data_IF_335277633798
#
_entry.id   IF_335277633798
#
_cell.length_a   1.000
_cell.length_b   1.000
_cell.length_c   1.000
_cell.angle_alpha   90.00
_cell.angle_beta   90.00
_cell.angle_gamma   90.00
#
_symmetry.space_group_name_H-M   'P 1'
#
loop_
_entity.id
_entity.type
_entity.pdbx_description
1 polymer ?
#
# COMPACT_ATOMS: atom_id res chain seq x y z
N UNK A 1 -6.13 -9.48 -21.97
CA UNK A 1 -5.48 -10.29 -20.78
C UNK A 1 -6.60 -10.30 -19.69
N UNK A 2 -7.19 -11.05 -18.90
CA UNK A 2 -7.70 -11.01 -17.53
C UNK A 2 -6.97 -10.93 -16.48
N UNK A 3 -6.85 -11.05 -15.09
CA UNK A 3 -6.34 -10.72 -14.27
C UNK A 3 -6.90 -10.47 -12.76
N UNK A 4 -6.73 -11.32 -11.96
CA UNK A 4 -6.85 -11.10 -10.44
C UNK A 4 -6.40 -9.97 -9.81
N UNK A 5 -7.04 -8.88 -9.24
CA UNK A 5 -6.12 -8.04 -8.25
C UNK A 5 -6.70 -8.72 -6.35
N UNK A 6 -5.93 -9.83 -5.77
CA UNK A 6 -6.12 -10.15 -4.79
C UNK A 6 -5.89 -9.18 -3.95
N UNK A 7 -7.97 -8.16 -3.90
CA UNK A 7 -7.59 -7.49 -3.23
C UNK A 7 -9.17 -6.80 -2.60
N UNK A 8 -9.31 -6.83 -1.44
CA UNK A 8 -10.90 -6.68 -0.86
C UNK A 8 -11.32 -5.15 -0.60
N UNK A 9 -9.92 -4.16 -1.45
CA UNK A 9 -10.09 -3.25 -0.97
C UNK A 9 -11.04 -2.27 -2.12
N UNK A 10 -12.18 -1.37 -2.43
CA UNK A 10 -13.13 -1.15 -3.53
C UNK A 10 -12.11 -0.47 -3.43
N UNK A 11 -11.30 0.52 -3.42
CA UNK A 11 -10.61 1.92 -3.67
C UNK A 11 -9.13 1.24 -4.67
N UNK A 12 -8.47 0.24 -3.65
CA UNK A 12 -7.55 -0.02 -4.89
C UNK A 12 -7.87 -0.87 -6.23
N UNK A 13 -8.94 -1.60 -5.93
CA UNK A 13 -9.19 -2.08 -6.82
C UNK A 13 -10.05 -1.00 -8.22
N UNK A 14 -11.11 0.14 -8.04
CA UNK A 14 -11.05 1.23 -9.05
C UNK A 14 -9.98 1.61 -9.35
N UNK A 15 -8.89 1.87 -8.70
CA UNK A 15 -7.45 2.63 -9.00
C UNK A 15 -6.87 1.88 -10.41
N UNK A 16 -7.32 0.27 -9.50
CA UNK A 16 -6.03 -0.27 -10.76
C UNK A 16 -6.87 -0.54 -12.35
N UNK A 17 -8.63 -0.83 -12.00
CA UNK A 17 -9.37 -1.00 -13.37
C UNK A 17 -8.94 0.52 -13.98
N UNK A 18 -8.64 1.69 -13.64
CA UNK A 18 -8.89 3.18 -14.23
C UNK A 18 -6.63 3.09 -15.27
N UNK A 19 -5.80 2.51 -14.20
CA UNK A 19 -4.95 2.19 -14.87
C UNK A 19 -4.51 1.44 -15.60
N UNK A 20 -5.29 0.36 -15.84
CA UNK A 20 -4.65 -1.14 -16.58
C UNK A 20 -5.89 -0.81 -17.36
N UNK A 21 -7.01 -0.21 -17.52
CA UNK A 21 -8.24 0.00 -18.57
C UNK A 21 -7.91 -0.90 -20.00
N UNK A 22 -7.09 -0.39 -20.30
CA UNK A 22 -6.52 -0.90 -21.84
C UNK A 22 -6.02 -1.86 -22.07
N UNK A 23 -5.58 -2.19 -21.10
CA UNK A 23 -4.44 -3.27 -21.09
C UNK A 23 -5.03 -4.65 -20.50
N UNK A 24 -5.75 -4.79 -19.41
CA UNK A 24 -6.22 -6.14 -18.21
C UNK A 24 -7.76 -5.58 -18.42
N UNK A 25 -8.52 -6.91 -18.24
CA UNK A 25 -9.94 -6.76 -17.11
C UNK A 25 -9.39 -7.17 -15.86
N UNK A 26 -10.03 -6.33 -15.02
CA UNK A 26 -9.21 -6.54 -13.54
C UNK A 26 -10.32 -7.04 -12.68
N UNK A 27 -10.28 -7.98 -12.10
CA UNK A 27 -11.21 -9.23 -11.78
C UNK A 27 -10.79 -8.99 -10.06
N UNK A 28 -11.72 -8.77 -9.10
CA UNK A 28 -11.65 -8.75 -7.69
C UNK A 28 -11.95 -10.62 -7.26
N UNK A 29 -11.37 -10.78 -6.03
CA UNK A 29 -11.42 -12.36 -5.54
C UNK A 29 -13.25 -12.78 -5.47
N UNK A 30 -14.01 -11.50 -4.62
CA UNK A 30 -15.10 -11.70 -4.55
C UNK A 30 -16.14 -11.91 -5.49
N UNK A 31 -15.73 -11.41 -6.92
CA UNK A 31 -16.15 -11.41 -8.16
C UNK A 31 -16.33 -12.94 -8.66
N UNK A 32 -15.54 -13.75 -7.94
CA UNK A 32 -14.74 -14.89 -8.52
C UNK A 32 -15.66 -16.02 -7.60
N UNK A 33 -16.65 -15.44 -6.42
CA UNK A 33 -16.98 -16.34 -5.42
C UNK A 33 -15.87 -16.31 -4.35
N UNK A 34 -14.54 -16.06 -4.52
CA UNK A 34 -13.75 -16.63 -3.69
C UNK A 34 -13.70 -15.44 -2.49
N UNK A 35 -13.71 -15.69 -1.11
CA UNK A 35 -14.15 -14.78 0.31
C UNK A 35 -12.89 -15.39 1.34
N UNK A 36 -11.77 -16.33 0.89
CA UNK A 36 -10.82 -16.37 1.38
C UNK A 36 -9.90 -15.54 1.68
N UNK A 37 -9.24 -15.42 2.86
CA UNK A 37 -7.92 -14.57 3.08
C UNK A 37 -7.07 -15.60 3.42
N UNK A 38 -5.96 -14.40 2.45
CA UNK A 38 -4.40 -15.11 1.93
C UNK A 38 -3.23 -14.56 3.59
N UNK A 39 -3.04 -15.20 4.04
CA UNK A 39 -1.97 -14.58 5.62
C UNK A 39 -0.81 -14.00 4.90
N UNK A 40 -0.73 -12.85 5.33
CA UNK A 40 0.46 -11.63 4.82
C UNK A 40 1.57 -12.40 5.85
N UNK A 41 2.69 -13.07 6.13
CA UNK A 41 2.81 -13.56 7.22
C UNK A 41 4.69 -12.78 6.20
N UNK A 42 4.91 -12.37 5.46
CA UNK A 42 6.48 -11.58 5.19
C UNK A 42 6.84 -11.15 6.02
N UNK A 43 8.30 -10.72 5.88
CA UNK A 43 8.89 -9.86 6.33
C UNK A 43 9.17 -8.60 5.72
N UNK A 44 8.89 -8.64 4.72
CA UNK A 44 8.47 -7.44 3.69
C UNK A 44 7.38 -7.16 2.48
N UNK A 45 7.39 -5.85 2.53
CA UNK A 45 6.36 -5.80 1.25
C UNK A 45 6.50 -6.57 0.06
N UNK A 46 7.44 -6.76 -0.50
CA UNK A 46 7.80 -7.36 -1.50
C UNK A 46 7.12 -9.68 -1.22
N UNK A 47 7.68 -9.68 -0.09
CA UNK A 47 6.74 -10.82 0.58
C UNK A 47 5.73 -11.36 0.43
N UNK A 48 4.92 -10.17 1.31
CA UNK A 48 3.93 -10.29 1.73
C UNK A 48 2.99 -10.15 -0.04
N UNK A 49 3.42 -9.21 -0.41
CA UNK A 49 2.69 -8.83 -2.24
C UNK A 49 3.13 -9.98 -3.05
N UNK A 50 3.83 -11.15 -2.79
CA UNK A 50 4.10 -12.31 -3.54
C UNK A 50 3.62 -13.88 -3.09
N UNK A 51 3.20 -13.62 -2.04
CA UNK A 51 2.47 -14.62 -1.11
C UNK A 51 1.05 -14.28 -0.96
N UNK A 52 0.79 -13.15 -1.03
CA UNK A 52 -0.57 -12.67 -1.39
C UNK A 52 -0.94 -12.88 -3.30
N UNK A 53 -0.34 -13.10 -4.12
CA UNK A 53 -0.76 -13.22 -5.35
C UNK A 53 -0.67 -14.67 -5.77
N UNK A 54 0.19 -15.52 -5.12
CA UNK A 54 0.02 -16.81 -4.92
C UNK A 54 -0.92 -17.20 -4.89
N UNK A 55 -1.04 -17.48 -3.51
CA UNK A 55 -2.24 -17.71 -2.51
C UNK A 55 -3.55 -17.32 -3.55
N UNK A 56 -4.34 -16.13 -3.75
CA UNK A 56 -5.49 -16.11 -4.65
C UNK A 56 -5.36 -16.71 -6.41
N UNK A 57 -3.80 -17.17 -6.69
CA UNK A 57 -3.69 -17.82 -8.16
C UNK A 57 -4.10 -19.20 -7.96
N UNK A 58 -3.38 -19.65 -6.55
CA UNK A 58 -4.21 -20.98 -5.94
C UNK A 58 -5.43 -21.44 -5.88
N UNK A 59 -6.15 -20.59 -5.26
CA UNK A 59 -7.51 -20.55 -5.36
C UNK A 59 -8.12 -20.05 -6.29
N UNK A 60 -7.93 -19.62 -7.50
CA UNK A 60 -8.74 -19.57 -8.39
C UNK A 60 -7.96 -19.91 -10.11
N UNK A 61 -7.02 -20.34 -9.86
CA UNK A 61 -6.20 -21.02 -11.32
C UNK A 61 -5.64 -19.72 -12.38
N UNK A 62 -5.65 -18.54 -12.06
CA UNK A 62 -5.91 -17.19 -13.07
C UNK A 62 -4.45 -16.61 -12.73
N UNK A 63 -4.22 -15.69 -13.06
CA UNK A 63 -3.18 -14.92 -13.28
C UNK A 63 -3.34 -13.58 -12.29
N UNK A 64 -2.77 -13.52 -11.31
CA UNK A 64 -3.19 -12.46 -10.05
C UNK A 64 -1.54 -11.56 -9.99
N UNK A 65 -2.16 -10.23 -9.49
CA UNK A 65 -1.31 -9.30 -9.25
C UNK A 65 -1.66 -9.26 -7.68
N UNK A 66 -1.08 -8.34 -6.80
CA UNK A 66 -1.06 -7.96 -5.54
C UNK A 66 0.03 -7.26 -4.84
N UNK A 67 -0.71 -5.88 -4.40
CA UNK A 67 0.40 -4.64 -3.78
C UNK A 67 -0.09 -5.08 -2.41
N UNK A 68 1.18 -4.90 -1.51
CA UNK A 68 1.88 -4.67 -0.32
C UNK A 68 1.91 -3.14 -0.30
N UNK A 69 1.84 -2.40 0.85
CA UNK A 69 1.99 -0.59 0.83
C UNK A 69 2.53 -0.54 2.51
N UNK A 70 3.14 -0.21 2.81
CA UNK A 70 4.08 0.71 3.99
C UNK A 70 4.31 1.57 4.25
N UNK A 71 4.53 2.33 5.22
CA UNK A 71 4.77 3.44 5.85
C UNK A 71 6.66 3.94 6.34
N UNK A 72 7.62 3.87 5.67
CA UNK A 72 8.88 3.71 6.48
C UNK A 72 9.10 5.22 7.09
N UNK A 73 9.36 5.60 8.03
CA UNK A 73 9.93 6.88 8.61
C UNK A 73 11.49 6.24 9.24
N UNK A 74 11.94 7.60 8.98
CA UNK A 74 13.25 7.13 9.01
C UNK A 74 14.11 7.45 10.88
N UNK A 75 13.84 8.45 11.47
CA UNK A 75 13.82 8.35 12.75
C UNK A 75 13.25 7.23 13.32
N UNK A 76 12.44 5.79 12.72
CA UNK A 76 12.00 5.23 13.68
C UNK A 76 12.71 3.79 13.20
N UNK A 77 14.03 3.54 12.07
CA UNK A 77 14.35 2.61 11.49
C UNK A 77 13.69 1.84 10.36
N UNK A 78 12.51 2.96 9.87
CA UNK A 78 11.82 2.48 8.86
C UNK A 78 10.46 1.64 9.35
N UNK A 79 10.06 2.17 11.05
CA UNK A 79 8.93 1.52 11.25
C UNK A 79 7.74 2.84 11.08
N UNK A 80 6.48 2.31 10.82
CA UNK A 80 6.26 0.89 10.69
C UNK A 80 6.35 0.20 9.96
N UNK A 81 6.42 0.63 8.42
CA UNK A 81 6.77 -0.58 7.34
C UNK A 81 5.73 -1.66 6.90
N UNK A 82 5.75 -2.89 6.76
CA UNK A 82 4.99 -3.62 6.59
C UNK A 82 3.89 -3.60 7.38
N UNK A 83 4.10 -3.11 9.09
CA UNK A 83 2.90 -3.75 10.12
C UNK A 83 2.18 -2.06 10.14
N UNK A 84 2.25 -0.86 9.03
CA UNK A 84 1.29 0.24 8.96
C UNK A 84 0.02 0.16 9.63
N UNK A 85 -0.72 -1.23 9.07
CA UNK A 85 -2.11 -1.07 9.45
C UNK A 85 -2.56 -2.11 10.83
N UNK A 86 -1.38 -2.04 11.36
CA UNK A 86 -1.51 -3.04 12.79
C UNK A 86 -0.35 -2.14 13.50
N UNK A 87 0.13 -1.10 13.43
CA UNK A 87 0.99 -0.15 13.89
C UNK A 87 0.90 0.12 15.29
N UNK A 88 -0.27 0.25 16.19
CA UNK A 88 -0.56 0.60 17.32
C UNK A 88 -0.86 -0.77 18.48
N UNK A 89 -1.16 -2.11 17.45
CA UNK A 89 -1.17 -3.06 18.03
C UNK A 89 0.28 -4.01 18.53
N UNK A 90 0.72 -3.31 17.41
CA UNK A 90 2.44 -4.35 17.89
C UNK A 90 3.51 -3.38 18.88
N UNK A 91 2.89 -1.98 18.85
CA UNK A 91 3.31 -1.07 19.95
C UNK A 91 2.80 -1.65 21.46
N UNK A 92 1.79 -1.62 21.27
CA UNK A 92 0.79 -2.37 22.58
C UNK A 92 1.13 -3.71 22.87
N UNK A 93 1.06 -4.57 22.23
CA UNK A 93 1.84 -5.77 22.43
C UNK A 93 3.19 -5.36 22.88
N UNK A 94 4.53 -5.06 22.39
CA UNK A 94 5.47 -4.42 23.00
C UNK A 94 5.72 -4.04 24.52
N UNK A 95 4.60 -2.84 24.46
CA UNK A 95 4.47 -2.70 25.90
C UNK A 95 3.51 -2.68 27.13
N UNK A 96 3.09 -3.90 26.57
CA UNK A 96 2.17 -4.84 27.58
C UNK A 96 0.84 -3.98 28.09
N UNK A 97 0.31 -3.37 26.72
CA UNK A 97 -1.03 -2.43 26.89
C UNK A 97 -2.55 -3.16 26.40
N UNK A 98 -3.24 -2.44 26.76
CA UNK A 98 -5.04 -3.41 26.13
C UNK A 98 -4.46 -2.73 24.78
N UNK A 99 -5.23 -4.16 24.10
CA UNK A 99 -4.80 -4.20 22.53
C UNK A 99 -5.81 -3.14 21.85
N UNK A 100 -5.84 -1.93 20.57
CA UNK A 100 -6.60 -1.38 19.97
C UNK A 100 -7.19 -2.33 18.60
N UNK A 101 -8.58 -1.65 18.41
CA UNK A 101 -8.97 -2.72 17.59
C UNK A 101 -8.10 -2.91 16.52
N UNK A 102 -8.52 -3.86 15.50
CA UNK A 102 -7.69 -4.03 14.18
C UNK A 102 -8.12 -3.17 13.70
N UNK A 103 -7.11 -2.49 12.62
CA UNK A 103 -6.75 -1.59 11.24
C UNK A 103 -7.51 0.07 12.06
N UNK A 104 -7.35 0.00 14.01
CA UNK A 104 -7.71 1.64 13.72
C UNK A 104 -6.47 2.76 13.54
N UNK A 105 -7.26 2.99 12.55
CA UNK A 105 -6.27 3.82 11.56
C UNK A 105 -5.49 5.37 12.71
N UNK A 106 -6.88 5.67 13.68
CA UNK A 106 -6.70 6.75 14.70
C UNK A 106 -5.71 5.96 15.73
N UNK A 107 -5.34 5.11 16.31
CA UNK A 107 -4.63 3.99 16.95
C UNK A 107 -3.33 4.51 16.24
N UNK A 108 -3.60 3.96 15.07
CA UNK A 108 -2.01 3.84 14.59
C UNK A 108 -1.18 5.67 14.17
N UNK A 109 -2.06 6.59 14.08
CA UNK A 109 -1.46 7.93 13.90
C UNK A 109 -0.93 8.17 15.12
N UNK A 110 -1.78 7.94 16.21
CA UNK A 110 -1.46 8.35 17.45
C UNK A 110 -0.34 7.83 18.14
N UNK A 111 -0.40 6.67 17.91
CA UNK A 111 1.27 5.81 18.30
C UNK A 111 2.37 6.21 17.44
N UNK A 112 2.15 6.41 16.07
CA UNK A 112 3.29 7.19 15.26
C UNK A 112 3.49 8.56 15.63
N UNK A 113 2.48 9.33 16.19
CA UNK A 113 2.97 10.49 16.43
C UNK A 113 4.08 10.54 18.32
N UNK A 114 3.09 9.45 19.41
CA UNK A 114 3.91 9.06 20.27
C UNK A 114 5.03 8.41 19.85
N UNK A 115 5.64 7.62 19.59
CA UNK A 115 6.68 6.87 18.89
C UNK A 115 7.98 8.22 18.72
N UNK A 116 7.26 9.10 17.87
CA UNK A 116 8.02 10.07 17.15
C UNK A 116 8.38 11.21 17.99
N UNK A 117 7.70 10.91 19.14
CA UNK A 117 7.95 12.59 19.83
C UNK A 117 8.94 12.11 21.31
N UNK A 118 9.44 11.01 20.92
CA UNK A 118 10.56 10.03 22.10
C UNK A 118 12.03 10.06 21.19
N UNK A 119 11.94 10.66 19.97
CA UNK A 119 13.14 11.13 18.90
C UNK A 119 13.14 12.56 19.22
N UNK A 120 13.40 13.32 19.85
CA UNK A 120 13.75 15.01 20.11
C UNK A 120 14.70 15.45 18.76
N UNK A 121 14.48 16.35 18.00
CA UNK A 121 15.26 16.10 17.05
C UNK A 121 15.80 15.87 15.95
N UNK A 122 15.31 14.48 15.65
CA UNK A 122 15.68 13.80 14.63
C UNK A 122 14.08 14.01 13.15
N UNK A 123 15.27 13.69 12.23
CA UNK A 123 14.40 14.31 10.96
C UNK A 123 13.05 13.26 11.04
N UNK A 124 12.22 14.16 10.27
CA UNK A 124 10.60 13.48 10.63
C UNK A 124 10.50 12.58 9.18
N UNK A 125 11.20 12.75 8.22
CA UNK A 125 11.39 12.08 6.83
C UNK A 125 10.57 11.25 6.82
N UNK A 126 10.00 10.54 5.59
CA UNK A 126 9.41 9.66 5.55
C UNK A 126 8.68 9.36 3.91
N UNK A 127 8.48 7.90 3.59
CA UNK A 127 7.92 7.41 2.41
C UNK A 127 6.67 6.44 2.63
N UNK A 128 5.95 7.21 1.67
CA UNK A 128 4.80 5.41 1.78
C UNK A 128 5.27 4.57 0.28
N UNK A 129 5.65 3.07 0.89
CA UNK A 129 6.30 2.48 -0.81
C UNK A 129 5.07 1.24 -0.65
N UNK A 130 4.66 0.96 -1.69
CA UNK A 130 3.92 0.04 -2.40
C UNK A 130 4.70 -0.42 -3.42
N UNK A 131 4.86 -2.22 -3.24
CA UNK A 131 5.19 -3.12 -3.78
C UNK A 131 4.22 -3.93 -4.86
N UNK A 132 4.23 -3.91 -5.70
CA UNK A 132 3.16 -4.89 -6.72
C UNK A 132 4.06 -6.22 -6.96
N UNK A 133 3.11 -7.37 -6.62
CA UNK A 133 3.31 -8.31 -7.12
C UNK A 133 2.58 -8.87 -8.25
N UNK A 134 3.67 -8.90 -9.90
CA UNK A 134 2.17 -9.67 -10.88
C UNK A 134 2.85 -11.60 -10.97
N UNK A 135 1.97 -12.41 -10.97
CA UNK A 135 2.10 -13.76 -11.28
C UNK A 135 1.23 -13.37 -12.54
N UNK A 136 2.43 -13.81 -13.61
CA UNK A 136 1.86 -14.11 -15.50
C UNK A 136 2.41 -15.27 -15.99
N UNK A 137 1.78 -15.85 -16.12
CA UNK A 137 2.20 -17.32 -17.11
C UNK A 137 3.51 -17.93 -16.22
N UNK A 138 3.09 -18.06 -14.89
CA UNK A 138 3.79 -18.81 -13.82
C UNK A 138 5.39 -17.98 -13.02
N UNK A 139 5.14 -16.70 -14.33
CA UNK A 139 7.04 -15.84 -13.82
C UNK A 139 6.29 -14.67 -12.76
N UNK A 140 7.07 -14.40 -11.73
CA UNK A 140 7.02 -13.18 -10.85
C UNK A 140 7.72 -12.16 -11.39
N UNK A 141 7.06 -10.78 -11.54
CA UNK A 141 7.32 -9.68 -11.64
C UNK A 141 7.09 -8.66 -10.72
N UNK A 142 8.05 -7.94 -10.20
CA UNK A 142 7.76 -6.82 -8.90
C UNK A 142 7.68 -5.12 -9.78
N UNK A 143 6.92 -4.41 -9.18
CA UNK A 143 6.66 -3.09 -9.39
C UNK A 143 6.78 -2.13 -7.91
N UNK A 144 7.77 -1.63 -8.31
CA UNK A 144 7.61 -0.49 -6.60
C UNK A 144 7.01 1.33 -7.60
N UNK A 145 6.74 1.56 -6.20
CA UNK A 145 6.10 2.99 -6.03
C UNK A 145 6.41 3.65 -4.78
N UNK A 146 7.21 4.68 -4.95
CA UNK A 146 7.49 5.56 -3.23
C UNK A 146 6.59 6.97 -3.73
N UNK A 147 6.34 7.19 -2.60
CA UNK A 147 5.76 8.65 -2.38
C UNK A 147 6.26 9.69 -1.07
N UNK A 148 7.72 10.13 -1.92
CA UNK A 148 8.29 10.70 -0.63
C UNK A 148 7.92 11.71 0.20
N UNK A 149 8.24 12.07 1.34
CA UNK A 149 7.41 13.44 2.64
C UNK A 149 8.27 13.51 3.77
N UNK A 150 7.35 13.63 4.69
CA UNK A 150 7.61 13.67 6.09
C UNK A 150 6.80 14.14 6.96
N UNK A 151 6.33 13.36 8.10
CA UNK A 151 5.53 13.21 8.87
C UNK A 151 5.41 14.39 9.99
N UNK A 152 4.21 15.11 9.45
CA UNK A 152 3.74 16.06 10.62
C UNK A 152 3.58 16.34 12.25
N UNK A 153 3.32 17.48 12.52
CA UNK A 153 3.53 16.94 13.78
C UNK A 153 2.23 16.86 14.65
N UNK A 154 1.09 17.15 14.06
CA UNK A 154 -0.45 16.79 13.82
C UNK A 154 -0.98 16.45 13.14
N UNK A 155 -2.33 15.83 13.18
CA UNK A 155 -3.08 15.92 11.86
C UNK A 155 -3.61 17.30 10.84
N UNK A 156 -3.74 16.96 10.08
CA UNK A 156 -4.11 18.21 9.56
C UNK A 156 -5.36 17.20 7.95
N UNK A 157 -6.50 18.16 7.66
CA UNK A 157 -7.51 17.51 6.56
C UNK A 157 -8.37 16.17 7.30
N UNK A 158 -9.44 15.98 6.54
CA UNK A 158 -10.32 14.38 6.51
C UNK A 158 -10.48 13.82 5.67
N UNK A 159 -9.46 13.80 4.02
CA UNK A 159 -9.83 13.11 3.34
C UNK A 159 -8.67 11.82 3.48
N UNK A 160 -8.85 11.21 2.42
CA UNK A 160 -8.11 9.75 2.50
C UNK A 160 -8.32 9.08 3.23
N UNK A 161 -7.45 8.13 3.47
CA UNK A 161 -7.08 7.30 4.88
C UNK A 161 -5.88 6.88 5.28
N UNK A 162 -5.73 5.77 6.41
CA UNK A 162 -4.70 5.82 6.81
C UNK A 162 -4.17 6.44 7.58
N UNK A 163 -2.08 7.11 7.36
CA UNK A 163 -1.58 7.91 7.63
C UNK A 163 -1.69 9.40 6.87
N UNK A 164 -2.31 9.73 6.13
CA UNK A 164 -2.76 10.84 5.53
C UNK A 164 -2.56 12.09 5.80
N UNK A 165 -3.82 12.18 6.58
CA UNK A 165 -3.37 13.17 7.73
C UNK A 165 -2.16 13.29 8.77
N UNK A 166 -1.40 12.85 8.74
CA UNK A 166 -0.32 13.31 9.10
C UNK A 166 0.84 13.26 8.28
N UNK A 167 0.71 13.07 6.87
CA UNK A 167 1.75 12.51 6.16
C UNK A 167 1.62 13.94 4.91
N UNK A 168 3.17 14.51 5.01
CA UNK A 168 2.92 15.73 3.96
C UNK A 168 4.28 15.27 2.57
N UNK A 169 3.66 15.44 1.54
CA UNK A 169 4.48 14.75 0.55
C UNK A 169 5.34 15.53 -0.06
N UNK A 170 6.25 15.57 -0.50
CA UNK A 170 7.35 16.86 -0.71
C UNK A 170 6.67 17.23 -2.00
N UNK A 171 6.40 16.94 -2.84
CA UNK A 171 5.18 17.60 -3.99
C UNK A 171 4.51 18.57 -3.48
N UNK A 172 3.83 18.85 -2.47
CA UNK A 172 3.03 19.44 -1.64
C UNK A 172 3.30 20.02 -0.06
N UNK A 173 4.57 20.69 -0.20
CA UNK A 173 4.96 20.61 0.96
C UNK A 173 4.14 21.65 2.37
N UNK A 174 2.99 22.33 1.85
CA UNK A 174 2.49 23.12 2.58
C UNK A 174 1.02 22.50 3.01
N UNK A 175 0.31 21.30 2.95
CA UNK A 175 -0.20 20.49 3.44
C UNK A 175 -0.25 18.82 3.53
N UNK A 176 -1.00 18.18 4.70
CA UNK A 176 -0.82 16.54 4.04
C UNK A 176 -1.63 16.12 3.17
N UNK A 177 -1.76 15.02 2.84
CA UNK A 177 -1.90 14.47 1.75
C UNK A 177 -3.27 14.38 1.62
N UNK A 178 -4.18 14.21 3.09
CA UNK A 178 -5.94 14.07 3.40
C UNK A 178 -6.49 15.21 2.98
N UNK A 179 -5.52 16.84 3.05
CA UNK A 179 -5.85 17.72 2.28
C UNK A 179 -6.01 18.08 0.48
N UNK A 180 -5.37 16.90 0.17
CA UNK A 180 -5.19 17.29 -1.45
C UNK A 180 -6.71 16.30 -1.80
N UNK A 181 -7.03 17.05 -3.00
CA UNK A 181 -7.89 16.33 -4.10
C UNK A 181 -7.92 14.93 -4.51
N UNK A 182 -8.50 14.04 -4.37
CA UNK A 182 -8.51 12.86 -4.48
C UNK A 182 -7.82 12.59 -6.17
N UNK A 183 -7.96 13.00 -7.04
CA UNK A 183 -7.38 13.14 -8.45
C UNK A 183 -5.90 13.42 -8.33
N UNK A 184 -5.25 14.24 -7.31
CA UNK A 184 -4.10 15.02 -7.39
C UNK A 184 -3.16 14.21 -6.52
N UNK A 185 -4.28 13.41 -5.58
CA UNK A 185 -4.01 12.36 -4.59
C UNK A 185 -3.16 10.85 -5.44
N UNK A 186 -4.22 10.79 -6.28
CA UNK A 186 -4.09 9.50 -6.75
C UNK A 186 -2.93 9.57 -8.07
N UNK A 187 -2.70 11.08 -8.98
CA UNK A 187 -1.36 11.11 -9.44
C UNK A 187 0.04 11.12 -8.75
N UNK A 188 0.01 11.14 -7.53
CA UNK A 188 1.63 11.25 -6.68
C UNK A 188 1.39 9.69 -6.24
N UNK A 189 0.73 9.37 -6.20
CA UNK A 189 0.10 7.70 -5.06
C UNK A 189 1.50 6.77 -5.45
N UNK A 190 2.21 6.12 -3.95
CA UNK A 190 3.18 5.54 -4.52
C UNK A 190 2.92 4.19 -5.12
N UNK A 191 0.95 3.66 -4.99
CA UNK A 191 0.64 2.16 -5.51
C UNK A 191 0.24 2.80 -6.87
N UNK A 192 -0.03 3.88 -7.53
CA UNK A 192 -0.29 4.58 -8.84
C UNK A 192 0.97 4.48 -9.81
N UNK A 193 2.14 4.87 -8.72
CA UNK A 193 3.79 4.49 -9.39
C UNK A 193 3.92 3.19 -9.80
N UNK A 194 3.57 2.58 -8.74
CA UNK A 194 3.81 0.85 -8.82
C UNK A 194 3.14 0.23 -10.26
N UNK A 195 1.85 0.91 -9.95
CA UNK A 195 0.93 0.13 -11.32
C UNK A 195 1.11 0.36 -12.57
N UNK A 196 1.34 1.90 -12.28
CA UNK A 196 1.35 2.60 -14.41
C UNK A 196 3.00 1.64 -14.56
N UNK A 197 4.10 1.27 -13.49
CA UNK A 197 5.28 0.44 -13.81
C UNK A 197 4.80 -1.03 -14.20
N UNK A 198 3.90 -1.35 -14.06
CA UNK A 198 3.35 -3.08 -14.21
C UNK A 198 2.59 -2.45 -15.57
N UNK A 199 1.88 -1.59 -15.93
CA UNK A 199 1.37 -1.18 -17.26
C UNK A 199 2.40 -0.95 -18.06
N UNK A 200 3.37 -0.03 -18.07
CA UNK A 200 4.29 -0.11 -18.83
C UNK A 200 5.40 -1.24 -19.24
N UNK A 201 5.67 -2.29 -18.59
CA UNK A 201 5.88 -3.59 -18.94
C UNK A 201 5.07 -4.25 -19.31
N UNK A 202 3.76 -4.66 -18.92
CA UNK A 202 2.85 -5.16 -20.21
C UNK A 202 3.05 -4.72 -21.26
N UNK A 203 2.67 -3.53 -21.63
CA UNK A 203 2.72 -2.90 -23.24
C UNK A 203 4.36 -3.13 -23.84
N UNK A 204 5.40 -3.20 -23.26
CA UNK A 204 6.18 -3.48 -23.55
C UNK A 204 6.35 -5.10 -23.72
N UNK A 205 6.30 -5.65 -22.60
CA UNK A 205 6.53 -7.36 -23.38
C UNK A 205 5.51 -8.41 -23.45
N UNK A 206 4.39 -8.21 -23.38
CA UNK A 206 3.30 -8.78 -24.04
C UNK A 206 2.52 -8.55 -24.96
N UNK A 207 1.92 -6.74 -25.19
CA UNK A 207 1.11 -6.35 -25.89
C UNK A 207 1.94 -6.48 -27.38
N UNK A 208 3.39 -6.71 -27.43
CA UNK A 208 4.20 -5.90 -28.81
C UNK A 208 4.11 -7.15 -29.45
N UNK A 209 3.92 -8.65 -28.94
CA UNK A 209 4.11 -9.36 -29.49
C UNK A 209 2.90 -10.06 -29.98
N UNK A 210 1.83 -9.22 -30.23
CA UNK A 210 0.68 -9.65 -30.72
C UNK A 210 0.51 -8.83 -32.12
#
# INVERSE_FOLDING_TARGET
MKLVFATGNKGKLREAREILADLAEVVAPSELGIFDDVAETGSTLKENSILKARGYRELCGMDCFADDTGLEVDALGGAPGVHAARYAQDIARRDGLPLPPDHDFSANIDTLLSELSKCPGAPRTARFRSVVALLLDGEEHFFEGTLEGRIAQARSGSGGFGYDPVFIADEYPDRSVAELPEEVKNAISHRGKALRAMAQWIKENICVNQ
#
